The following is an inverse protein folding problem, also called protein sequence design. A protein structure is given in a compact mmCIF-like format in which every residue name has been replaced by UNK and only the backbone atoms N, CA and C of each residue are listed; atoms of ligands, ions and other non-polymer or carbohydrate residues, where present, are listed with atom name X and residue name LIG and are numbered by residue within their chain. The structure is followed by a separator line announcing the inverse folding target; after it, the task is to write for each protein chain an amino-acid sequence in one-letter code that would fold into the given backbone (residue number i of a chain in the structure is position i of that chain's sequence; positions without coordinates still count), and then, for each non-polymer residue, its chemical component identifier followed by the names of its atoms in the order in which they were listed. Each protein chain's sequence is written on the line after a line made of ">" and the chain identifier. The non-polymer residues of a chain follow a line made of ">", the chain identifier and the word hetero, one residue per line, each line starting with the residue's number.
data_IF_459593214895
#
_entry.id   IF_459593214895
#
_cell.length_a   1.000
_cell.length_b   1.000
_cell.length_c   1.000
_cell.angle_alpha   90.00
_cell.angle_beta   90.00
_cell.angle_gamma   90.00
#
_symmetry.space_group_name_H-M   'P 1'
#
loop_
_entity.id
_entity.type
_entity.pdbx_description
1 polymer ?
#
# COMPACT_ATOMS: atom_id res chain seq x y z
N UNK A 1 23.31 -29.91 -21.55
CA UNK A 1 21.44 -30.35 -21.25
C UNK A 1 21.21 -29.21 -21.40
N UNK A 2 20.15 -29.02 -22.46
CA UNK A 2 19.28 -27.89 -22.63
C UNK A 2 17.74 -28.08 -21.72
N UNK A 3 17.48 -26.96 -20.47
CA UNK A 3 16.21 -27.27 -19.92
C UNK A 3 15.38 -26.11 -20.41
N UNK A 4 14.58 -27.51 -20.26
CA UNK A 4 13.04 -27.17 -21.42
C UNK A 4 12.16 -26.53 -21.00
N UNK A 5 11.55 -25.68 -21.85
CA UNK A 5 10.99 -24.32 -21.09
C UNK A 5 9.75 -25.16 -20.41
N UNK A 6 9.25 -23.81 -19.43
CA UNK A 6 8.00 -25.03 -18.66
C UNK A 6 6.70 -24.99 -19.33
N UNK A 7 6.03 -25.73 -19.64
CA UNK A 7 4.78 -25.66 -20.25
C UNK A 7 3.51 -24.72 -19.97
N UNK A 8 2.58 -23.80 -21.04
CA UNK A 8 2.00 -22.64 -20.70
C UNK A 8 0.75 -23.45 -19.38
N UNK A 9 0.53 -24.54 -19.09
CA UNK A 9 -0.25 -24.70 -17.62
C UNK A 9 0.20 -24.70 -16.38
N UNK A 10 1.95 -24.95 -16.55
CA UNK A 10 3.02 -24.91 -15.92
C UNK A 10 3.23 -23.50 -15.11
N UNK A 11 2.92 -22.41 -16.38
CA UNK A 11 3.35 -21.22 -16.19
C UNK A 11 2.21 -20.17 -15.89
N UNK A 12 0.80 -21.01 -15.98
CA UNK A 12 -0.10 -20.46 -15.42
C UNK A 12 -0.13 -21.00 -13.79
N UNK A 13 0.25 -22.38 -13.64
CA UNK A 13 0.00 -22.73 -12.45
C UNK A 13 1.38 -22.05 -11.31
N UNK A 14 2.41 -21.82 -11.92
CA UNK A 14 3.42 -20.80 -11.32
C UNK A 14 2.92 -19.82 -10.82
N UNK A 15 2.04 -19.05 -11.54
CA UNK A 15 1.61 -17.61 -11.54
C UNK A 15 0.62 -17.34 -10.06
N UNK A 16 -0.24 -18.35 -10.17
CA UNK A 16 -1.19 -18.34 -9.11
C UNK A 16 -0.44 -18.73 -7.79
N UNK A 17 0.15 -19.78 -7.65
CA UNK A 17 1.10 -19.22 -6.65
C UNK A 17 1.95 -18.26 -5.73
N UNK A 18 2.18 -17.32 -6.77
CA UNK A 18 3.06 -16.07 -6.59
C UNK A 18 1.71 -14.98 -6.56
N UNK A 19 0.80 -15.16 -5.99
CA UNK A 19 -0.53 -14.13 -5.82
C UNK A 19 -0.40 -14.22 -4.24
N UNK A 20 0.17 -12.97 -3.74
CA UNK A 20 0.04 -12.33 -2.10
C UNK A 20 -1.42 -12.22 -2.12
N UNK A 21 -2.53 -11.50 -2.82
CA UNK A 21 -3.38 -10.55 -2.49
C UNK A 21 -4.34 -10.81 -4.09
N UNK A 22 -5.84 -11.71 -3.20
CA UNK A 22 -6.33 -11.83 -4.52
C UNK A 22 -7.44 -11.40 -3.70
N UNK A 23 -8.77 -10.02 -4.95
CA UNK A 23 -9.74 -9.25 -4.77
C UNK A 23 -10.91 -10.41 -5.62
N UNK A 24 -11.53 -10.65 -5.20
CA UNK A 24 -13.05 -11.42 -6.09
C UNK A 24 -13.90 -10.89 -6.20
N UNK A 25 -14.32 -10.09 -7.12
CA UNK A 25 -15.73 -9.70 -7.45
C UNK A 25 -16.34 -8.70 -6.52
N UNK A 26 -15.72 -7.74 -5.73
CA UNK A 26 -15.45 -7.11 -4.48
C UNK A 26 -16.45 -5.71 -4.92
N UNK A 27 -17.67 -5.68 -4.18
CA UNK A 27 -18.47 -4.69 -4.04
C UNK A 27 -18.89 -3.98 -2.82
N UNK A 28 -18.61 -2.90 -2.64
CA UNK A 28 -18.89 -2.31 -1.35
C UNK A 28 -19.77 -0.87 -1.18
N UNK A 29 -20.52 -1.25 -0.24
CA UNK A 29 -21.71 0.47 -0.42
C UNK A 29 -21.79 0.57 0.58
N UNK A 30 -21.73 2.26 0.84
CA UNK A 30 -21.66 3.23 2.30
C UNK A 30 -23.41 3.95 1.69
N UNK A 31 -24.29 2.84 2.65
CA UNK A 31 -25.64 3.55 2.48
C UNK A 31 -26.09 2.92 0.72
N UNK A 32 -26.42 3.62 -0.16
CA UNK A 32 -27.08 3.56 -1.39
C UNK A 32 -25.82 3.85 -2.12
N UNK A 33 -24.69 4.30 -1.75
CA UNK A 33 -23.60 4.63 -2.95
C UNK A 33 -22.94 3.65 -2.95
N UNK A 34 -22.31 3.17 -4.26
CA UNK A 34 -21.67 2.30 -4.73
C UNK A 34 -20.60 2.55 -4.67
N UNK A 35 -19.35 2.32 -3.66
CA UNK A 35 -18.33 3.05 -3.99
C UNK A 35 -17.13 2.10 -4.40
N UNK A 36 -17.54 0.68 -4.73
CA UNK A 36 -16.67 -0.74 -5.30
C UNK A 36 -17.92 -1.26 -5.67
N UNK A 37 -17.40 -1.34 -7.11
CA UNK A 37 -18.28 -2.15 -8.37
C UNK A 37 -17.93 -3.31 -8.71
N UNK A 38 -17.60 -4.45 -8.00
CA UNK A 38 -17.43 -5.70 -9.01
C UNK A 38 -15.17 -5.77 -9.72
N UNK A 39 -15.56 -5.22 -8.59
CA UNK A 39 -14.02 -5.31 -8.26
C UNK A 39 -12.74 -6.36 -8.08
N UNK A 40 -11.95 -6.92 -9.25
CA UNK A 40 -11.66 -8.08 -9.33
C UNK A 40 -9.67 -7.32 -9.67
N UNK A 41 -9.41 -8.04 -8.51
CA UNK A 41 -7.29 -7.80 -9.13
C UNK A 41 -6.76 -8.76 -7.66
N UNK A 42 -5.38 -9.18 -8.72
CA UNK A 42 -4.49 -9.77 -7.96
C UNK A 42 -3.11 -9.07 -7.31
N UNK A 43 -2.74 -9.62 -6.70
CA UNK A 43 -1.34 -8.84 -6.58
C UNK A 43 -0.57 -9.41 -6.41
N UNK A 44 0.72 -9.49 -6.89
CA UNK A 44 1.83 -10.71 -6.59
C UNK A 44 2.98 -10.54 -5.95
N UNK A 45 3.49 -11.45 -5.46
CA UNK A 45 4.63 -11.34 -4.19
C UNK A 45 5.77 -10.39 -4.69
N UNK A 46 6.37 -9.32 -4.27
CA UNK A 46 7.38 -8.03 -4.72
C UNK A 46 7.15 -7.34 -5.76
N UNK A 47 5.57 -7.40 -6.10
CA UNK A 47 4.66 -6.60 -6.93
C UNK A 47 4.68 -5.04 -6.30
N UNK A 48 4.72 -3.83 -6.97
CA UNK A 48 4.51 -2.66 -6.43
C UNK A 48 3.10 -2.18 -6.94
N UNK A 49 2.04 -2.20 -7.05
CA UNK A 49 0.87 -1.78 -8.29
C UNK A 49 0.32 -0.87 -7.54
N UNK A 50 0.66 0.30 -7.88
CA UNK A 50 -0.14 2.12 -8.25
C UNK A 50 -1.36 1.40 -8.74
N UNK A 51 -2.44 2.51 -7.95
CA UNK A 51 -3.55 2.47 -8.06
C UNK A 51 -3.82 4.32 -8.28
N UNK A 52 -4.25 4.84 -9.41
CA UNK A 52 -4.66 5.83 -9.86
C UNK A 52 -6.29 6.25 -9.92
N UNK A 53 -6.26 6.99 -10.57
CA UNK A 53 -7.89 7.75 -11.07
C UNK A 53 -8.54 8.80 -10.37
N UNK A 54 -9.40 9.45 -10.58
CA UNK A 54 -10.23 10.82 -9.82
C UNK A 54 -10.92 10.51 -8.61
N UNK A 55 -10.64 11.99 -7.78
CA UNK A 55 -10.85 11.66 -6.24
C UNK A 55 -12.89 10.83 -6.44
N UNK A 56 -12.83 10.21 -5.54
CA UNK A 56 -14.15 9.45 -5.66
C UNK A 56 -14.25 8.29 -6.16
N UNK A 57 -12.96 8.16 -7.11
CA UNK A 57 -13.32 7.00 -7.66
C UNK A 57 -13.18 5.67 -6.98
N UNK A 58 -13.29 5.23 -5.43
CA UNK A 58 -13.08 3.81 -4.89
C UNK A 58 -11.35 3.81 -4.56
N UNK A 59 -10.40 4.52 -4.97
CA UNK A 59 -9.01 3.72 -4.68
C UNK A 59 -8.75 3.71 -3.28
N UNK A 60 -8.99 4.77 -1.75
CA UNK A 60 -8.88 4.73 -0.65
C UNK A 60 -10.02 3.38 -0.27
N UNK A 61 -10.94 3.54 -0.30
CA UNK A 61 -11.83 2.05 -0.36
C UNK A 61 -11.51 0.75 -0.76
N UNK A 62 -10.79 0.96 -2.06
CA UNK A 62 -10.56 -0.31 -2.12
C UNK A 62 -8.66 -1.12 -0.77
N UNK A 63 -8.36 0.19 -1.11
CA UNK A 63 -7.08 0.04 -0.44
C UNK A 63 -7.33 -0.55 0.88
N UNK A 64 -8.53 0.32 2.20
CA UNK A 64 -8.84 0.06 2.99
C UNK A 64 -9.56 -1.62 3.25
N UNK A 65 -10.28 -1.91 2.21
CA UNK A 65 -10.69 -3.30 1.99
C UNK A 65 -10.07 -4.34 2.12
N UNK A 66 -9.05 -4.20 2.12
CA UNK A 66 -7.67 -5.33 2.32
C UNK A 66 -6.83 -5.40 3.24
N UNK A 67 -6.91 -4.68 4.04
CA UNK A 67 -7.44 -4.91 5.53
C UNK A 67 -8.20 -5.04 6.56
N UNK A 68 -9.46 -5.22 5.86
CA UNK A 68 -11.03 -5.09 6.50
C UNK A 68 -11.13 -3.76 7.35
N UNK A 69 -10.14 -2.69 7.18
CA UNK A 69 -10.68 -1.40 7.62
C UNK A 69 -11.97 -1.04 7.52
N UNK A 70 -12.37 -0.87 6.12
CA UNK A 70 -13.83 -1.40 5.28
C UNK A 70 -14.47 -2.49 5.32
N UNK A 71 -15.18 -3.03 5.70
CA UNK A 71 -15.76 -3.85 5.30
C UNK A 71 -16.79 -4.23 4.19
N UNK A 72 -16.15 -5.52 3.10
CA UNK A 72 -16.85 -5.74 1.79
C UNK A 72 -18.47 -6.04 2.05
N UNK A 73 -19.70 -6.04 1.05
CA UNK A 73 -21.10 -6.90 1.19
C UNK A 73 -20.73 -8.15 0.31
N UNK A 74 -20.09 -7.86 -0.78
CA UNK A 74 -19.89 -9.02 -1.74
C UNK A 74 -18.67 -9.14 -2.10
N UNK A 75 -18.44 -10.03 -2.79
CA UNK A 75 -17.24 -10.48 -3.35
C UNK A 75 -16.16 -11.34 -2.15
N UNK A 76 -15.05 -11.82 -2.06
CA UNK A 76 -14.39 -11.67 -1.59
C UNK A 76 -12.06 -11.20 -1.33
N UNK A 77 -11.66 -11.42 -0.24
CA UNK A 77 -10.46 -11.24 -0.62
C UNK A 77 -9.41 -11.84 0.17
N UNK A 78 -9.03 -12.78 -0.41
CA UNK A 78 -7.53 -13.41 -0.12
C UNK A 78 -6.11 -13.05 0.45
N UNK A 79 -5.81 -13.02 1.71
CA UNK A 79 -3.99 -12.88 1.53
C UNK A 79 -3.30 -13.95 2.01
N UNK A 80 -2.31 -14.76 0.66
CA UNK A 80 -1.97 -15.92 1.11
C UNK A 80 -2.47 -17.23 1.42
N UNK A 81 -3.50 -16.94 0.17
CA UNK A 81 -4.32 -18.15 0.15
C UNK A 81 -5.35 -18.44 1.21
N UNK A 82 -5.65 -17.60 2.00
CA UNK A 82 -6.34 -17.30 3.22
C UNK A 82 -7.39 -16.19 2.96
N UNK A 83 -8.73 -16.80 2.89
CA UNK A 83 -9.64 -15.48 3.00
C UNK A 83 -9.62 -14.89 4.55
N UNK A 84 -10.52 -13.17 3.92
CA UNK A 84 -9.75 -12.23 5.19
C UNK A 84 -10.96 -12.75 6.57
N UNK A 85 -10.09 -12.98 7.27
CA UNK A 85 -11.48 -13.12 8.71
C UNK A 85 -12.08 -12.10 9.09
N UNK A 86 -13.35 -12.22 9.47
CA UNK A 86 -14.30 -11.12 9.51
C UNK A 86 -14.65 -10.39 10.80
N UNK A 87 -13.76 -11.18 12.20
CA UNK A 87 -13.12 -10.36 13.35
C UNK A 87 -12.36 -11.25 14.02
N UNK A 88 -11.84 -10.76 15.33
CA UNK A 88 -11.13 -11.30 16.72
C UNK A 88 -9.74 -11.52 16.14
N UNK A 89 -9.22 -12.64 16.86
CA UNK A 89 -7.88 -12.91 16.83
C UNK A 89 -7.32 -12.72 15.62
N UNK A 90 -8.24 -13.82 14.73
CA UNK A 90 -7.77 -13.73 13.12
C UNK A 90 -7.43 -12.88 12.15
N UNK A 91 -8.66 -12.03 12.08
CA UNK A 91 -8.36 -10.27 11.55
C UNK A 91 -6.94 -9.57 12.52
N UNK A 92 -7.02 -9.55 13.85
CA UNK A 92 -5.86 -9.02 14.56
C UNK A 92 -4.54 -9.60 14.10
N UNK A 93 -4.42 -10.65 13.79
CA UNK A 93 -3.41 -11.76 13.13
C UNK A 93 -3.28 -11.17 11.83
N UNK A 94 -3.99 -11.09 10.62
CA UNK A 94 -3.78 -10.72 10.01
C UNK A 94 -3.29 -9.00 9.60
N UNK A 95 -4.10 -7.93 10.20
CA UNK A 95 -3.34 -6.82 10.53
C UNK A 95 -2.21 -6.76 11.10
N UNK A 96 -1.35 -7.64 11.59
CA UNK A 96 -0.19 -7.44 12.09
C UNK A 96 0.89 -7.95 10.76
N UNK A 97 0.04 -8.78 9.86
CA UNK A 97 1.31 -8.95 8.50
C UNK A 97 0.97 -8.04 7.35
N UNK A 98 -0.23 -7.18 7.17
CA UNK A 98 -0.37 -5.93 6.62
C UNK A 98 0.00 -4.22 7.32
N UNK A 99 1.19 -3.78 6.85
CA UNK A 99 1.43 -2.50 7.32
C UNK A 99 0.40 -1.80 6.09
N UNK A 100 -0.04 -0.83 7.12
CA UNK A 100 -1.18 0.60 6.40
C UNK A 100 -0.19 2.13 6.93
N UNK A 101 -0.52 2.59 5.83
CA UNK A 101 0.10 4.04 6.10
C UNK A 101 -0.70 5.03 5.74
N UNK A 102 -1.12 5.83 6.15
CA UNK A 102 -2.77 6.70 5.77
C UNK A 102 -2.21 8.36 5.23
N UNK A 103 -2.99 8.92 4.77
CA UNK A 103 -2.61 10.27 4.32
C UNK A 103 -2.32 11.14 5.60
N UNK A 104 -3.08 11.15 6.68
CA UNK A 104 -2.95 11.22 7.96
C UNK A 104 -1.84 10.80 8.69
N UNK A 105 -0.87 11.10 8.89
CA UNK A 105 0.02 10.00 9.86
C UNK A 105 -0.38 9.15 11.02
N UNK A 106 -1.44 9.69 11.50
CA UNK A 106 -2.22 8.83 12.39
C UNK A 106 -1.30 8.35 14.29
N UNK A 107 0.20 9.02 13.69
CA UNK A 107 1.28 9.01 15.30
C UNK A 107 -0.03 9.32 16.40
N UNK A 108 0.62 8.67 17.81
CA UNK A 108 -0.05 9.20 18.68
C UNK A 108 0.94 10.03 19.26
N UNK A 109 -0.26 11.40 19.33
CA UNK A 109 1.02 12.72 19.75
C UNK A 109 1.31 12.72 20.88
N UNK A 110 1.38 11.98 22.33
CA UNK A 110 1.15 11.99 23.70
C UNK A 110 2.82 10.64 23.70
N UNK A 111 3.32 10.34 22.59
CA UNK A 111 4.43 9.20 22.55
C UNK A 111 5.66 9.80 21.53
N UNK A 112 6.50 9.20 22.50
CA UNK A 112 7.50 9.34 21.16
C UNK A 112 7.88 9.32 20.29
N UNK A 113 8.67 9.51 19.16
CA UNK A 113 8.95 8.74 17.69
C UNK A 113 9.19 7.14 18.03
N UNK A 114 10.53 6.81 19.32
CA UNK A 114 10.52 5.40 19.15
C UNK A 114 9.25 4.84 19.72
N UNK A 115 8.25 5.32 20.59
CA UNK A 115 7.33 4.46 21.28
C UNK A 115 6.51 4.60 20.31
N UNK A 116 6.16 5.19 19.33
CA UNK A 116 5.64 4.59 18.07
C UNK A 116 5.61 3.63 17.53
N UNK A 117 6.83 4.05 17.11
CA UNK A 117 7.30 2.87 16.07
C UNK A 117 7.22 1.02 16.77
N UNK A 118 7.62 1.35 18.33
CA UNK A 118 7.81 0.14 19.29
C UNK A 118 6.68 -0.59 19.88
N UNK A 119 5.46 -0.24 19.86
CA UNK A 119 4.21 -0.24 20.56
C UNK A 119 3.78 -1.33 20.10
N UNK A 120 3.51 -1.56 18.75
CA UNK A 120 2.93 -2.49 17.82
C UNK A 120 3.59 -3.66 18.51
N UNK A 121 5.03 -4.13 17.84
CA UNK A 121 5.87 -5.04 18.04
C UNK A 121 6.02 -5.61 19.46
N UNK A 122 5.60 -4.77 20.74
CA UNK A 122 5.86 -5.21 22.03
C UNK A 122 4.29 -5.72 22.66
N UNK A 123 3.30 -4.79 21.86
CA UNK A 123 2.47 -5.24 22.58
C UNK A 123 1.55 -6.61 21.45
N UNK A 124 1.62 -6.40 20.00
CA UNK A 124 1.07 -7.35 19.35
C UNK A 124 2.00 -9.00 19.23
N UNK A 125 2.88 -8.54 19.05
CA UNK A 125 4.37 -9.66 18.49
C UNK A 125 4.56 -9.84 19.98
N UNK A 126 4.59 -9.35 21.14
CA UNK A 126 5.20 -9.96 22.11
C UNK A 126 6.96 -9.42 22.14
N UNK A 127 7.36 -9.11 21.28
CA UNK A 127 8.86 -8.54 21.18
C UNK A 127 9.66 -8.15 22.47
N UNK A 128 10.46 -8.56 23.18
CA UNK A 128 10.93 -7.54 23.90
C UNK A 128 11.53 -6.52 23.97
N UNK A 129 11.39 -5.51 24.80
CA UNK A 129 11.91 -4.03 24.84
C UNK A 129 12.71 -3.64 23.85
N UNK A 130 13.89 -4.47 24.06
CA UNK A 130 15.59 -4.18 23.88
C UNK A 130 15.83 -4.12 22.42
N UNK A 131 14.70 -5.72 21.82
CA UNK A 131 15.33 -5.69 20.56
C UNK A 131 14.19 -4.59 19.79
N UNK A 132 12.75 -4.41 20.48
CA UNK A 132 12.23 -3.37 19.48
C UNK A 132 12.35 -2.17 19.86
N UNK A 133 13.21 -1.79 20.33
CA UNK A 133 14.01 -0.30 19.96
C UNK A 133 15.32 -0.45 19.03
N UNK A 134 16.34 -1.45 19.21
CA UNK A 134 17.22 -1.79 18.54
C UNK A 134 16.59 -1.61 17.03
N UNK A 135 15.43 -2.38 16.91
CA UNK A 135 15.04 -2.33 15.11
C UNK A 135 14.37 -1.27 14.57
N UNK A 136 13.62 -0.58 16.05
CA UNK A 136 13.41 0.92 15.28
C UNK A 136 13.80 1.92 15.21
N UNK A 137 15.37 1.94 15.76
CA UNK A 137 16.32 2.59 15.24
C UNK A 137 17.18 2.38 13.83
N UNK A 138 16.96 1.13 13.66
CA UNK A 138 17.30 0.57 12.25
C UNK A 138 16.90 0.94 11.22
N UNK A 139 15.64 1.67 11.59
CA UNK A 139 14.00 1.40 10.82
C UNK A 139 14.35 2.81 10.78
N UNK A 140 14.04 3.68 11.33
CA UNK A 140 14.75 5.23 11.80
C UNK A 140 15.45 5.47 11.19
N UNK A 141 17.02 4.85 10.55
CA UNK A 141 18.05 5.32 10.25
C UNK A 141 17.65 4.90 8.83
N UNK A 142 16.73 4.06 8.43
CA UNK A 142 16.15 3.47 6.96
C UNK A 142 15.61 4.58 5.81
N UNK A 143 14.59 5.49 7.53
CA UNK A 143 14.11 6.54 6.91
C UNK A 143 14.19 7.92 6.41
N UNK A 144 16.17 7.55 7.20
CA UNK A 144 16.69 9.09 7.50
C UNK A 144 16.10 9.89 8.95
N UNK A 145 16.08 9.50 9.85
CA UNK A 145 15.38 9.94 10.70
C UNK A 145 16.02 9.27 12.13
N UNK A 146 17.31 9.25 12.12
CA UNK A 146 18.06 8.50 13.41
C UNK A 146 18.00 9.52 14.43
N UNK A 147 18.18 11.14 14.27
CA UNK A 147 18.28 11.59 15.73
C UNK A 147 16.69 12.22 16.18
N UNK A 148 16.13 11.48 15.31
CA UNK A 148 14.35 11.83 15.86
C UNK A 148 13.53 10.97 16.65
N UNK A 149 14.64 10.10 17.62
CA UNK A 149 14.08 8.93 18.24
C UNK A 149 13.02 9.36 19.33
N UNK A 150 13.27 10.38 19.93
CA UNK A 150 13.21 11.36 21.28
C UNK A 150 11.95 12.23 21.36
N UNK A 151 11.94 12.41 20.23
CA UNK A 151 10.37 13.93 19.81
C UNK A 151 9.75 13.03 19.62
N UNK A 152 8.77 14.37 20.06
CA UNK A 152 7.00 14.10 19.80
C UNK A 152 6.94 14.08 18.27
N UNK A 153 5.32 13.68 17.86
CA UNK A 153 4.87 14.33 16.56
C UNK A 153 4.90 15.54 16.33
N UNK A 154 4.65 16.01 17.21
CA UNK A 154 4.44 17.87 17.00
C UNK A 154 5.76 18.46 16.92
N UNK A 155 6.74 17.77 17.32
CA UNK A 155 8.14 18.60 17.22
C UNK A 155 8.38 18.36 15.54
N UNK A 156 7.77 16.96 14.80
CA UNK A 156 8.53 17.03 13.47
C UNK A 156 7.45 17.82 12.09
N UNK A 157 8.64 17.89 11.25
CA UNK A 157 7.77 18.42 9.69
C UNK A 157 6.59 17.17 9.43
N UNK A 158 5.81 17.48 8.47
CA UNK A 158 4.90 16.59 8.06
C UNK A 158 5.31 15.72 6.99
N UNK A 159 6.15 15.57 6.45
CA UNK A 159 7.50 14.73 6.08
C UNK A 159 7.86 14.05 6.99
N UNK A 160 8.44 13.98 8.16
CA UNK A 160 8.89 13.63 9.28
C UNK A 160 8.17 12.58 9.54
N UNK A 161 7.04 13.51 9.96
CA UNK A 161 6.11 12.26 10.11
C UNK A 161 5.50 11.36 9.70
N UNK A 162 5.54 11.44 8.41
CA UNK A 162 5.14 10.52 7.26
C UNK A 162 5.94 9.00 7.48
N UNK A 163 7.43 9.99 7.28
CA UNK A 163 8.19 8.92 7.25
C UNK A 163 8.89 8.09 8.80
N UNK A 164 8.33 8.95 9.73
CA UNK A 164 7.87 7.92 11.33
C UNK A 164 6.45 6.59 10.93
N UNK A 165 5.38 7.12 10.07
CA UNK A 165 4.39 6.40 9.67
C UNK A 165 4.81 4.87 9.19
N UNK A 166 5.70 5.31 8.24
CA UNK A 166 6.20 4.19 7.50
C UNK A 166 7.26 3.31 8.37
N UNK A 167 7.94 3.68 9.20
CA UNK A 167 9.04 2.66 9.84
C UNK A 167 8.28 2.01 11.01
N UNK A 168 6.93 2.70 11.24
CA UNK A 168 5.91 2.31 12.15
C UNK A 168 5.23 1.06 11.56
N UNK A 169 4.85 1.07 10.24
CA UNK A 169 4.21 0.09 10.06
C UNK A 169 5.58 -1.14 9.17
N UNK A 170 6.19 -0.94 8.97
CA UNK A 170 7.80 -1.64 8.71
C UNK A 170 7.74 -2.24 9.81
N UNK A 171 8.05 -2.02 11.35
CA UNK A 171 8.82 -2.53 12.72
C UNK A 171 7.42 -3.95 12.62
N UNK A 172 6.60 -4.12 12.07
CA UNK A 172 5.53 -5.08 12.44
C UNK A 172 6.26 -6.30 11.19
N UNK A 173 6.87 -6.39 10.32
CA UNK A 173 7.81 -7.04 9.25
C UNK A 173 6.50 -7.50 8.55
N UNK A 174 6.03 -6.80 7.74
CA UNK A 174 4.30 -7.05 6.82
C UNK A 174 5.00 -7.68 5.82
N UNK A 175 4.09 -8.50 4.97
CA UNK A 175 4.21 -9.47 4.27
C UNK A 175 3.51 -8.33 2.83
N UNK A 176 2.89 -7.29 3.25
CA UNK A 176 2.13 -6.13 2.26
C UNK A 176 2.04 -4.70 3.00
N UNK A 177 2.38 -3.81 2.37
CA UNK A 177 2.58 -2.17 2.46
C UNK A 177 1.43 -1.91 1.63
N UNK A 178 -0.08 -0.87 2.40
CA UNK A 178 -0.75 -0.29 1.97
C UNK A 178 -0.21 0.87 2.13
N UNK A 179 -0.28 2.10 1.05
CA UNK A 179 -0.37 3.17 0.91
C UNK A 179 -1.67 3.91 0.63
N UNK A 180 -2.12 5.03 1.24
CA UNK A 180 -3.30 5.34 1.40
C UNK A 180 -3.13 7.17 0.85
N UNK A 181 -2.45 7.66 -0.40
CA UNK A 181 -2.36 9.02 -0.77
C UNK A 181 -1.19 9.41 0.15
N UNK A 182 -0.21 8.47 0.59
CA UNK A 182 0.85 8.85 1.56
C UNK A 182 1.57 10.58 1.51
N UNK A 183 1.40 10.90 0.07
CA UNK A 183 1.49 12.33 0.11
C UNK A 183 0.13 13.51 0.59
N UNK A 184 -0.61 13.39 0.29
CA UNK A 184 -1.77 14.45 -0.15
C UNK A 184 -1.19 15.37 1.16
N UNK A 185 -1.28 14.98 2.17
CA UNK A 185 -0.98 15.90 3.16
C UNK A 185 -0.07 16.84 3.76
N UNK A 186 1.03 16.63 2.27
CA UNK A 186 2.58 17.14 2.61
C UNK A 186 2.35 18.45 1.75
N UNK A 187 3.36 19.12 1.84
CA UNK A 187 4.09 20.45 1.21
C UNK A 187 5.20 19.78 -0.01
N UNK A 188 4.88 20.17 -0.67
CA UNK A 188 5.47 19.80 -2.24
C UNK A 188 7.21 19.55 -2.22
N UNK A 189 7.67 20.41 -0.76
CA UNK A 189 8.86 20.31 -0.87
C UNK A 189 9.54 18.65 -0.06
N UNK A 190 8.27 18.59 0.71
CA UNK A 190 8.31 17.03 1.28
C UNK A 190 8.08 15.84 0.53
N UNK A 191 7.12 16.05 -0.42
CA UNK A 191 6.89 14.87 -1.29
C UNK A 191 7.97 14.01 -1.59
N UNK A 192 8.91 14.53 -1.87
CA UNK A 192 10.10 13.75 -3.02
C UNK A 192 10.81 12.51 -1.77
N UNK A 193 11.02 13.21 -0.35
CA UNK A 193 11.37 12.23 0.60
C UNK A 193 10.55 11.21 0.73
N UNK A 194 9.25 11.50 1.28
CA UNK A 194 8.43 10.58 1.50
C UNK A 194 8.49 9.29 0.02
N UNK A 195 8.35 10.39 -1.11
CA UNK A 195 8.69 9.08 -2.46
C UNK A 195 9.79 8.27 -2.57
N UNK A 196 10.89 9.01 -2.16
CA UNK A 196 12.17 7.96 -1.76
C UNK A 196 12.41 6.99 -1.35
N UNK A 197 11.94 7.02 -0.13
CA UNK A 197 11.23 6.07 1.47
C UNK A 197 10.52 4.60 0.77
N UNK A 198 9.65 5.15 -0.33
CA UNK A 198 8.90 4.01 -0.93
C UNK A 198 9.26 3.25 -2.13
N UNK A 199 9.98 4.29 -2.88
CA UNK A 199 10.87 3.59 -4.21
C UNK A 199 12.11 2.83 -2.95
N UNK A 200 12.39 2.98 -2.35
CA UNK A 200 13.78 2.09 -1.61
C UNK A 200 13.12 1.14 -1.17
N UNK A 201 11.71 0.96 -0.34
CA UNK A 201 10.63 -0.35 -0.23
C UNK A 201 10.76 -1.38 -1.44
N UNK A 202 10.40 -0.54 -2.83
CA UNK A 202 10.33 -1.17 -3.92
C UNK A 202 11.25 -2.06 -4.36
N UNK A 203 12.41 -1.23 -4.47
CA UNK A 203 13.77 -1.99 -4.86
C UNK A 203 14.50 -3.09 -3.90
N UNK A 204 13.96 -3.26 -2.45
CA UNK A 204 13.44 -3.98 -1.71
C UNK A 204 12.93 -5.46 -1.62
N UNK A 205 12.33 -5.11 -2.82
CA UNK A 205 11.40 -6.58 -2.89
C UNK A 205 9.64 -6.34 -1.93
N UNK A 206 9.80 -5.15 -1.66
CA UNK A 206 8.39 -5.21 -0.89
C UNK A 206 7.52 -4.75 -2.14
N UNK A 207 5.89 -6.08 -1.64
CA UNK A 207 4.80 -5.97 -1.91
C UNK A 207 4.12 -4.97 -1.49
N UNK A 208 3.80 -4.03 -2.50
CA UNK A 208 2.77 -3.07 -2.16
C UNK A 208 1.64 -2.51 -3.09
N UNK A 209 0.64 -1.94 -2.06
CA UNK A 209 -0.53 -1.25 -3.03
C UNK A 209 -0.39 0.05 -2.79
N UNK A 210 -0.31 1.38 -3.58
CA UNK A 210 -0.48 2.27 -3.34
C UNK A 210 -0.85 3.31 -4.09
N UNK A 211 -2.12 3.69 -3.16
CA UNK A 211 -2.94 5.17 -4.19
C UNK A 211 -2.12 6.05 -4.04
N UNK A 212 -2.31 6.91 -4.93
CA UNK A 212 -1.33 7.74 -5.41
C UNK A 212 -1.91 8.91 -6.28
N UNK A 213 -1.99 10.03 -5.99
CA UNK A 213 -1.61 10.99 -7.06
C UNK A 213 -0.33 11.75 -8.08
N UNK A 214 0.58 11.09 -7.34
CA UNK A 214 1.93 10.88 -7.79
C UNK A 214 2.33 10.58 -9.00
N UNK A 215 1.90 10.79 -10.29
CA UNK A 215 2.12 10.14 -11.82
C UNK A 215 3.52 9.88 -11.98
N UNK A 216 4.45 10.77 -11.67
CA UNK A 216 5.91 10.50 -11.49
C UNK A 216 6.36 9.46 -11.10
N UNK A 217 5.90 9.35 -9.74
CA UNK A 217 5.96 8.12 -9.39
C UNK A 217 5.09 6.62 -9.60
N UNK A 218 4.23 6.69 -10.02
CA UNK A 218 3.63 5.45 -10.60
C UNK A 218 3.76 4.78 -11.86
N UNK A 219 4.76 5.88 -12.95
CA UNK A 219 5.45 5.75 -13.83
C UNK A 219 6.65 5.22 -13.98
N UNK A 220 7.64 5.78 -12.89
CA UNK A 220 8.81 4.81 -12.65
C UNK A 220 9.00 3.96 -11.26
N UNK A 221 8.01 3.54 -10.39
CA UNK A 221 8.29 3.01 -9.25
C UNK A 221 7.23 1.54 -9.66
N UNK A 222 6.11 1.71 -10.07
CA UNK A 222 4.64 0.76 -10.26
C UNK A 222 5.81 -0.67 -10.83
N UNK A 223 5.54 -1.53 -11.03
CA UNK A 223 5.58 -2.69 -11.57
C UNK A 223 4.40 -2.67 -12.53
N UNK A 224 3.09 -2.24 -11.79
CA UNK A 224 1.13 -2.01 -12.99
C UNK A 224 0.63 -0.83 -12.55
N UNK A 225 0.32 -0.51 -13.11
CA UNK A 225 -1.17 0.67 -13.04
C UNK A 225 -2.73 0.40 -13.27
N UNK A 226 -2.79 0.80 -12.32
CA UNK A 226 -4.68 0.33 -12.07
C UNK A 226 -5.35 1.44 -12.08
N UNK A 227 -6.19 1.39 -13.16
CA UNK A 227 -6.90 2.95 -13.15
C UNK A 227 -8.19 2.72 -12.57
N UNK A 228 -8.81 3.37 -12.03
CA UNK A 228 -10.50 3.32 -11.64
C UNK A 228 -11.43 4.58 -11.54
N UNK A 229 -12.06 4.32 -11.93
CA UNK A 229 -13.57 5.59 -11.85
C UNK A 229 -14.68 5.15 -11.69
N UNK A 230 -15.77 5.78 -10.92
CA UNK A 230 -16.34 5.02 -10.46
C UNK A 230 -16.70 3.99 -10.03
N UNK A 231 -15.89 3.47 -9.31
CA UNK A 231 -15.83 2.35 -7.95
C UNK A 231 -15.84 0.91 -9.06
N UNK A 232 -14.82 1.14 -9.87
CA UNK A 232 -14.77 0.27 -10.86
C UNK A 232 -13.36 0.69 -11.62
N UNK A 233 -12.34 -1.09 -12.23
CA UNK A 233 -10.85 -0.81 -12.62
C UNK A 233 -11.47 -0.61 -13.93
N UNK A 234 -11.32 0.28 -14.20
CA UNK A 234 -11.56 0.48 -16.15
C UNK A 234 -10.53 -0.07 -16.72
N UNK A 235 -9.04 0.22 -16.07
CA UNK A 235 -7.92 -0.17 -17.09
C UNK A 235 -7.10 -0.53 -16.17
N UNK A 236 -5.85 -1.65 -16.63
CA UNK A 236 -4.53 -1.78 -15.57
C UNK A 236 -3.74 -2.14 -16.70
N UNK A 237 -2.62 -2.38 -16.64
CA UNK A 237 -1.26 -2.10 -17.16
C UNK A 237 -0.22 -1.87 -17.22
N UNK A 238 0.97 -1.86 -17.78
CA UNK A 238 3.00 -1.34 -17.15
C UNK A 238 2.56 -0.24 -17.41
N UNK A 239 2.94 0.64 -16.68
CA UNK A 239 3.04 1.81 -16.52
C UNK A 239 3.57 2.19 -17.85
N UNK A 240 4.72 2.12 -18.85
CA UNK A 240 5.03 2.47 -20.19
C UNK A 240 3.98 2.15 -20.61
N UNK A 241 3.49 1.37 -20.70
CA UNK A 241 2.12 1.48 -22.02
C UNK A 241 0.86 2.13 -21.92
N UNK A 242 0.67 2.20 -20.22
CA UNK A 242 -0.78 2.92 -19.51
C UNK A 242 -0.63 4.26 -19.51
N UNK A 243 0.80 5.04 -19.50
CA UNK A 243 0.83 6.77 -19.92
C UNK A 243 1.03 7.06 -21.22
N UNK A 244 1.50 5.99 -21.93
CA UNK A 244 2.21 6.40 -23.48
C UNK A 244 1.31 5.77 -24.60
N UNK A 245 0.38 4.88 -24.23
CA UNK A 245 -0.75 4.35 -25.07
C UNK A 245 -2.05 3.61 -24.69
N UNK A 246 -3.20 4.95 -23.31
CA UNK A 246 -3.87 4.09 -22.52
C UNK A 246 -5.03 3.42 -23.88
N UNK A 247 -5.91 2.38 -23.11
CA UNK A 247 -6.71 1.83 -24.11
C UNK A 247 -7.81 2.43 -24.53
N UNK A 248 -8.32 2.85 -22.94
CA UNK A 248 -9.74 3.44 -22.83
C UNK A 248 -9.74 5.13 -23.17
N UNK A 249 -10.80 5.14 -23.46
CA UNK A 249 -11.06 6.62 -23.52
C UNK A 249 -11.24 7.39 -22.59
N UNK A 250 -11.99 6.55 -21.16
CA UNK A 250 -11.54 7.30 -19.99
C UNK A 250 -10.03 7.37 -19.34
N UNK A 251 -9.76 6.61 -19.36
CA UNK A 251 -8.33 7.04 -18.99
C UNK A 251 -7.23 7.97 -20.21
N UNK A 252 -7.58 8.05 -21.65
CA UNK A 252 -6.97 9.44 -22.40
C UNK A 252 -7.46 10.18 -21.77
N UNK A 253 -8.79 10.57 -21.81
CA UNK A 253 -9.02 12.12 -20.61
C UNK A 253 -9.03 12.35 -19.59
N UNK A 254 -8.42 11.36 -18.52
CA UNK A 254 -7.85 11.43 -17.26
C UNK A 254 -6.43 12.30 -17.40
N UNK A 255 -5.92 11.34 -18.13
CA UNK A 255 -4.51 11.95 -18.05
C UNK A 255 -4.11 12.89 -18.77
N UNK A 256 -5.02 13.29 -19.90
CA UNK A 256 -4.48 14.32 -20.30
C UNK A 256 -4.91 15.68 -19.52
N UNK A 257 -5.80 15.48 -18.52
CA UNK A 257 -6.02 16.40 -17.52
C UNK A 257 -5.06 16.83 -16.55
N UNK A 258 -4.57 15.33 -15.81
CA UNK A 258 -3.32 15.09 -15.03
C UNK A 258 -2.11 15.67 -15.37
N UNK A 259 -1.55 15.36 -16.76
CA UNK A 259 -0.21 15.90 -17.49
C UNK A 259 -0.19 16.84 -18.14
N UNK A 260 -0.92 17.60 -18.19
CA UNK A 260 -0.92 19.37 -18.91
C UNK A 260 -0.96 20.17 -17.77
N UNK A 261 -0.50 20.24 -16.34
CA UNK A 261 -0.28 20.52 -15.32
C UNK A 261 1.13 20.22 -14.82
#
# INVERSE_FOLDING_TARGET
>A
MTASAPSPDQAAADRDDDVLVRISNVTKYYGRFKALDDVSLDIHRGEVVAVIGASGSGKSTLCRTVNRLEPIQEGQIEIDGVPLPQEGRALAQLRAEVGMVFQSFNLFPHRTVLDNITLAPIKVRGIPRGRAEERARELLARVGLEDQADKRPSQLSGGQQQRVAIARALAMDPKLMLFDEPTSALDPEMINEVLDVIKDLATSGMTMLVVTHEMGFARSVADRVVFMDGGQIVESGRPAEFFSSPRTERARDFLSKVLSH
#
